data_IF_700088624141
#
_entry.id   IF_700088624141
#
_cell.length_a   1.000
_cell.length_b   1.000
_cell.length_c   1.000
_cell.angle_alpha   90.00
_cell.angle_beta   90.00
_cell.angle_gamma   90.00
#
_symmetry.space_group_name_H-M   'P 1'
#
loop_
_entity.id
_entity.type
_entity.pdbx_description
1 polymer ?
#
# COMPACT_ATOMS: atom_id res chain seq x y z
N UNK A 1 10.13 13.45 0.40
CA UNK A 1 9.53 14.41 0.77
C UNK A 1 8.32 13.92 -0.49
N UNK A 2 8.54 13.96 -1.85
CA UNK A 2 7.56 13.35 -2.27
C UNK A 2 6.55 12.07 -2.08
N UNK A 3 7.35 11.26 -1.71
CA UNK A 3 6.73 10.08 -1.24
C UNK A 3 5.91 10.42 -0.09
N UNK A 4 5.99 10.99 1.01
CA UNK A 4 4.55 11.79 1.72
C UNK A 4 3.34 12.08 0.98
N UNK A 5 3.61 12.47 -0.11
CA UNK A 5 2.22 13.40 -1.08
C UNK A 5 1.97 11.93 -1.64
N UNK A 6 2.72 11.36 -1.92
CA UNK A 6 2.30 10.05 -3.07
C UNK A 6 1.54 9.38 -1.61
N UNK A 7 1.57 9.19 -0.60
CA UNK A 7 1.48 8.72 0.47
C UNK A 7 -0.14 8.68 0.54
N UNK A 8 -0.36 10.11 0.80
CA UNK A 8 -1.36 10.97 1.69
C UNK A 8 -2.62 10.60 0.23
N UNK A 9 -1.70 10.86 -1.01
CA UNK A 9 -2.51 10.84 -1.96
C UNK A 9 -3.82 9.41 -2.09
N UNK A 10 -2.46 8.65 -1.79
CA UNK A 10 -2.94 7.04 -2.32
C UNK A 10 -3.94 6.44 -0.71
N UNK A 11 -3.61 6.79 0.29
CA UNK A 11 -4.28 6.68 1.25
C UNK A 11 -5.64 6.96 1.31
N UNK A 12 -6.08 8.22 0.75
CA UNK A 12 -7.48 9.07 0.13
C UNK A 12 -7.72 8.45 -0.46
N UNK A 13 -7.20 7.95 -1.75
CA UNK A 13 -7.69 6.48 -2.63
C UNK A 13 -8.09 5.31 -2.18
N UNK A 14 -6.89 4.61 -1.19
CA UNK A 14 -7.63 3.75 -0.55
C UNK A 14 -8.99 3.63 0.14
N UNK A 15 -8.90 4.89 0.83
CA UNK A 15 -10.41 5.60 1.52
C UNK A 15 -11.57 5.48 0.89
N UNK A 16 -11.33 6.13 -0.09
CA UNK A 16 -12.30 6.43 -0.78
C UNK A 16 -12.92 4.82 -1.24
N UNK A 17 -12.17 3.44 -2.05
CA UNK A 17 -12.53 2.33 -2.35
C UNK A 17 -13.34 2.04 -0.96
N UNK A 18 -12.88 1.93 -0.03
CA UNK A 18 -13.15 1.25 1.38
C UNK A 18 -14.76 2.02 1.74
N UNK A 19 -14.99 3.16 1.46
CA UNK A 19 -16.01 3.71 1.76
C UNK A 19 -17.26 3.49 1.16
N UNK A 20 -17.29 2.91 -0.21
CA UNK A 20 -17.82 2.50 -1.14
C UNK A 20 -18.38 0.80 -0.76
N UNK A 21 -17.74 0.28 -0.13
CA UNK A 21 -17.71 -0.86 0.06
C UNK A 21 -18.02 -1.21 1.51
N UNK A 22 -18.74 0.33 2.26
CA UNK A 22 -18.82 0.24 3.88
C UNK A 22 -18.23 -0.44 4.70
N UNK A 23 -17.05 0.06 4.07
CA UNK A 23 -15.79 -0.70 5.22
C UNK A 23 -15.07 0.33 6.27
N UNK A 24 -14.27 -0.09 7.09
CA UNK A 24 -13.49 0.94 7.93
C UNK A 24 -12.23 1.68 7.13
N UNK A 25 -11.84 2.88 7.49
CA UNK A 25 -10.31 3.41 6.49
C UNK A 25 -9.21 3.10 7.33
N UNK A 26 -9.31 1.61 8.50
CA UNK A 26 -8.14 1.17 8.64
C UNK A 26 -7.45 0.39 8.21
N UNK A 27 -8.06 -0.08 6.83
CA UNK A 27 -7.24 -0.76 5.79
C UNK A 27 -6.77 0.12 4.90
N UNK A 28 -6.94 1.49 5.32
CA UNK A 28 -5.72 2.16 4.58
C UNK A 28 -4.25 1.98 5.53
N UNK A 29 -4.27 1.94 6.91
CA UNK A 29 -3.43 1.59 6.94
C UNK A 29 -1.99 0.27 6.81
N UNK A 30 -3.24 -0.43 5.75
CA UNK A 30 -2.17 -1.46 4.90
C UNK A 30 -1.28 -1.46 3.66
N UNK A 31 -1.86 0.00 3.74
CA UNK A 31 -0.98 0.45 2.18
C UNK A 31 0.25 1.22 2.91
N UNK A 32 0.19 1.78 3.92
CA UNK A 32 1.49 2.63 4.87
C UNK A 32 2.04 1.28 4.82
N UNK A 33 2.15 0.21 5.50
CA UNK A 33 2.96 -0.71 6.18
C UNK A 33 3.17 -1.21 5.00
N UNK A 34 2.57 -1.73 3.29
CA UNK A 34 2.92 -2.00 2.45
C UNK A 34 4.27 -1.28 1.80
N UNK A 35 3.68 0.25 1.58
CA UNK A 35 5.01 0.78 1.23
C UNK A 35 6.29 1.19 2.17
N UNK A 36 6.14 1.42 3.49
CA UNK A 36 7.12 1.19 4.24
C UNK A 36 7.79 0.37 4.23
N UNK A 37 7.21 -1.01 4.44
CA UNK A 37 7.84 -2.62 3.97
C UNK A 37 8.53 -2.58 3.08
N UNK A 38 8.12 -2.04 1.82
CA UNK A 38 8.59 -2.42 0.04
C UNK A 38 10.05 -1.61 0.41
N UNK A 39 9.68 -0.32 0.96
CA UNK A 39 10.91 0.56 1.35
C UNK A 39 12.19 0.01 1.94
N UNK A 40 11.96 -0.54 3.14
CA UNK A 40 13.19 -1.47 3.59
C UNK A 40 13.50 -2.75 3.27
N UNK A 41 12.92 -3.01 2.35
CA UNK A 41 13.01 -4.09 1.56
C UNK A 41 13.67 -3.80 0.36
N UNK A 42 13.27 -3.42 -0.14
CA UNK A 42 13.97 -2.58 -1.19
C UNK A 42 15.07 -1.82 -1.01
N UNK A 43 15.53 -1.48 0.28
CA UNK A 43 16.72 -0.51 0.69
C UNK A 43 17.85 -1.82 1.09
N UNK A 44 17.06 -2.64 1.82
CA UNK A 44 18.02 -4.07 2.16
C UNK A 44 19.30 -4.96 0.95
N UNK A 45 17.63 -4.86 0.24
CA UNK A 45 18.66 -5.68 -1.31
C UNK A 45 19.06 -4.29 -1.99
N UNK A 46 18.84 -3.44 -2.02
CA UNK A 46 20.09 -2.60 -2.63
C UNK A 46 21.57 -2.34 -2.34
N UNK A 47 21.22 -2.71 -0.54
CA UNK A 47 22.42 -2.34 0.20
C UNK A 47 23.28 -3.92 -0.14
N UNK A 48 22.57 -5.09 -0.22
CA UNK A 48 22.99 -6.50 -0.76
C UNK A 48 23.56 -6.09 -2.16
N UNK A 49 23.17 -6.09 -3.18
CA UNK A 49 23.77 -5.45 -4.09
C UNK A 49 24.75 -4.60 -4.24
N UNK A 50 25.03 -3.81 -2.99
CA UNK A 50 26.36 -2.90 -3.86
C UNK A 50 25.83 -1.64 -4.11
N UNK A 51 24.82 -1.61 -4.14
CA UNK A 51 24.31 -0.43 -5.19
C UNK A 51 24.11 0.86 -4.53
N UNK A 52 24.58 1.79 -3.87
CA UNK A 52 24.83 2.56 -3.29
C UNK A 52 23.89 3.44 -3.30
N UNK A 53 24.06 4.75 -4.04
CA UNK A 53 22.87 5.27 -4.44
C UNK A 53 21.71 5.08 -5.06
N UNK A 54 22.04 3.93 -5.77
CA UNK A 54 20.86 3.12 -6.80
C UNK A 54 20.01 2.13 -5.76
N UNK A 55 20.18 1.96 -4.54
CA UNK A 55 19.57 1.30 -3.62
C UNK A 55 18.70 2.59 -3.00
N UNK A 56 18.45 3.46 -3.14
CA UNK A 56 17.29 4.68 -2.92
C UNK A 56 15.91 3.91 -4.10
N UNK A 57 16.36 4.20 -5.69
CA UNK A 57 16.08 3.70 -6.59
C UNK A 57 15.17 2.15 -6.39
N UNK A 58 15.65 1.01 -5.65
CA UNK A 58 15.23 -0.25 -5.41
C UNK A 58 14.29 -0.18 -4.60
N UNK A 59 14.77 1.22 -3.50
CA UNK A 59 13.62 1.43 -1.81
C UNK A 59 12.19 1.57 -2.77
N UNK A 60 12.70 2.66 -3.50
CA UNK A 60 11.44 3.25 -4.13
C UNK A 60 10.03 2.13 -4.89
N UNK A 61 10.94 1.73 -5.75
CA UNK A 61 10.75 0.34 -7.24
C UNK A 61 9.71 -0.34 -5.76
N UNK A 62 10.88 -1.01 -4.49
CA UNK A 62 9.59 -2.40 -3.86
C UNK A 62 8.59 -1.19 -3.12
N UNK A 63 8.50 0.06 -2.62
CA UNK A 63 7.33 0.59 -2.04
C UNK A 63 6.30 0.96 -3.26
N UNK A 64 6.48 0.98 -4.55
CA UNK A 64 5.35 0.92 -5.18
C UNK A 64 5.09 -0.04 -5.10
N UNK A 65 5.80 -1.51 -5.36
CA UNK A 65 5.40 -2.69 -5.66
C UNK A 65 4.19 -2.69 -4.36
N UNK A 66 4.79 -2.68 -3.01
CA UNK A 66 3.65 -3.08 -1.90
C UNK A 66 2.49 -2.12 -1.96
N UNK A 67 2.31 -1.28 -2.34
CA UNK A 67 1.26 -0.33 -2.59
C UNK A 67 0.34 -0.81 -3.51
N UNK A 68 0.77 -1.29 -5.10
CA UNK A 68 0.07 -2.04 -5.70
C UNK A 68 -0.67 -3.14 -5.13
N UNK A 69 0.17 -3.88 -4.33
CA UNK A 69 -0.41 -4.72 -3.62
C UNK A 69 -1.42 -4.82 -2.48
N UNK A 70 -1.14 -4.00 -1.74
CA UNK A 70 -2.46 -2.99 -1.00
C UNK A 70 -3.46 -2.66 -1.65
N UNK A 71 -3.21 -2.19 -2.78
CA UNK A 71 -4.46 -1.39 -3.27
C UNK A 71 -5.02 -2.72 -3.75
N UNK A 72 -4.56 -3.90 -4.93
CA UNK A 72 -5.06 -5.11 -5.21
C UNK A 72 -5.86 -5.96 -4.09
N UNK A 73 -5.47 -5.73 -2.77
CA UNK A 73 -6.17 -6.33 -1.79
C UNK A 73 -7.35 -5.79 -1.75
N UNK A 74 -7.29 -3.88 -1.23
CA UNK A 74 -8.52 -2.88 -0.94
C UNK A 74 -9.12 -3.23 -1.97
N UNK A 75 -9.23 -3.28 -2.96
CA UNK A 75 -9.80 -3.56 -4.29
C UNK A 75 -10.84 -4.83 -4.34
N UNK A 76 -9.60 -5.79 -3.27
CA UNK A 76 -10.79 -7.43 -3.87
C UNK A 76 -11.50 -7.57 -2.61
N UNK A 77 -11.66 -6.37 -1.51
CA UNK A 77 -12.56 -6.84 -0.42
C UNK A 77 -14.17 -7.06 -0.76
N UNK A 78 -14.82 -7.83 -0.34
CA UNK A 78 -16.13 -7.92 -0.37
C UNK A 78 -16.84 -6.58 0.25
N UNK A 79 -18.13 -6.43 -0.29
CA UNK A 79 -18.88 -5.29 0.67
C UNK A 79 -19.21 -6.03 1.95
N UNK A 80 -19.24 -4.55 2.59
CA UNK A 80 -19.34 -5.40 4.02
C UNK A 80 -21.05 -6.10 4.32
N UNK A 81 -22.13 -5.65 3.31
CA UNK A 81 -23.45 -5.49 3.71
C UNK A 81 -23.87 -6.87 2.56
N UNK A 82 -22.96 -7.67 1.80
CA UNK A 82 -23.33 -8.95 1.15
C UNK A 82 -22.81 -9.95 2.20
N UNK A 83 -22.11 -9.86 3.37
CA UNK A 83 -22.19 -11.44 3.92
C UNK A 83 -23.00 -11.54 4.98
N UNK A 84 -24.17 -11.16 5.04
CA UNK A 84 -25.64 -11.56 5.54
C UNK A 84 -26.24 -12.61 4.63
N UNK A 85 -25.99 -13.81 4.72
CA UNK A 85 -27.00 -14.94 4.26
C UNK A 85 -28.58 -14.18 4.78
N UNK A 86 -29.43 -13.84 4.24
CA UNK A 86 -30.62 -14.16 4.88
C UNK A 86 -31.10 -15.37 4.85
N UNK A 87 -31.20 -15.68 6.64
CA UNK A 87 -31.98 -16.55 6.61
C UNK A 87 -33.49 -16.50 7.06
#
# INVERSE_FOLDING_TARGET
MLEILCLVWFGRRLAEILAGKGRSKGWVALGILFWVGGELMGGVVGQLLGLGLGGYGLAILFAVIGALVAYAIVKSLPPLNQAEPSL
#
